data_IF_588570845124
#
_entry.id   IF_588570845124
#
_cell.length_a   1.000
_cell.length_b   1.000
_cell.length_c   1.000
_cell.angle_alpha   90.00
_cell.angle_beta   90.00
_cell.angle_gamma   90.00
#
_symmetry.space_group_name_H-M   'P 1'
#
loop_
_entity.id
_entity.type
_entity.pdbx_description
1 polymer ?
#
# COMPACT_ATOMS: atom_id res chain seq x y z
N UNK A 1 -19.36 4.41 26.09
CA UNK A 1 -19.46 5.38 25.33
C UNK A 1 -20.34 5.27 24.06
N UNK A 2 -20.78 5.14 23.35
CA UNK A 2 -21.43 5.00 21.99
C UNK A 2 -21.14 6.30 21.10
N UNK A 3 -19.67 5.83 20.42
CA UNK A 3 -19.12 7.15 19.41
C UNK A 3 -20.88 7.25 18.37
N UNK A 4 -20.92 8.57 18.09
CA UNK A 4 -21.81 8.78 17.62
C UNK A 4 -21.58 8.62 15.73
N UNK A 5 -22.06 7.99 15.41
CA UNK A 5 -22.12 7.37 14.03
C UNK A 5 -22.97 7.98 12.90
N UNK A 6 -22.34 8.24 11.77
CA UNK A 6 -23.49 8.63 10.93
C UNK A 6 -24.10 8.19 10.23
N UNK A 7 -25.66 8.43 9.92
CA UNK A 7 -26.71 7.48 9.51
C UNK A 7 -26.37 6.65 8.28
N UNK A 8 -25.52 7.32 7.21
CA UNK A 8 -24.85 5.94 6.82
C UNK A 8 -23.99 4.95 7.26
N UNK A 9 -23.09 5.64 7.70
CA UNK A 9 -22.47 4.14 8.65
C UNK A 9 -23.10 3.30 9.73
N UNK A 10 -24.28 4.15 9.85
CA UNK A 10 -25.54 2.76 10.61
C UNK A 10 -25.99 2.25 9.69
N UNK A 11 -26.51 2.69 8.84
CA UNK A 11 -27.61 1.73 7.81
C UNK A 11 -26.37 0.46 7.14
N UNK A 12 -25.10 0.68 6.96
CA UNK A 12 -24.37 -0.01 6.16
C UNK A 12 -24.06 -1.43 7.54
N UNK A 13 -23.63 -0.84 8.86
CA UNK A 13 -23.31 -1.92 9.99
C UNK A 13 -24.80 -2.39 10.26
N UNK A 14 -26.34 -1.94 9.83
CA UNK A 14 -26.82 -2.96 9.68
C UNK A 14 -27.06 -4.34 8.79
N UNK A 15 -26.85 -3.93 7.70
CA UNK A 15 -26.63 -4.82 6.46
C UNK A 15 -25.64 -6.09 7.12
N UNK A 16 -24.37 -5.74 7.93
CA UNK A 16 -23.35 -6.75 8.10
C UNK A 16 -23.36 -7.04 9.74
N UNK A 17 -23.14 -8.51 9.37
CA UNK A 17 -23.45 -9.77 10.31
C UNK A 17 -21.71 -9.57 10.60
N UNK A 18 -21.48 -8.88 12.07
CA UNK A 18 -20.17 -8.87 12.72
C UNK A 18 -19.61 -10.45 13.11
N UNK A 19 -20.59 -11.04 13.48
CA UNK A 19 -20.04 -12.82 13.92
C UNK A 19 -19.76 -13.34 12.76
N UNK A 20 -20.05 -13.18 11.44
CA UNK A 20 -19.59 -14.44 10.38
C UNK A 20 -17.84 -13.89 10.04
N UNK A 21 -17.62 -14.83 9.66
CA UNK A 21 -16.57 -14.46 8.61
C UNK A 21 -16.53 -14.97 7.59
N UNK A 22 -16.41 -14.31 6.41
CA UNK A 22 -16.86 -14.55 4.85
C UNK A 22 -15.42 -14.64 4.01
N UNK A 23 -15.51 -15.31 3.08
CA UNK A 23 -14.69 -15.40 1.86
C UNK A 23 -14.48 -14.31 1.33
N UNK A 24 -13.53 -14.07 0.59
CA UNK A 24 -12.86 -12.53 -0.18
C UNK A 24 -14.08 -12.19 -0.75
N UNK A 25 -14.52 -13.35 -1.76
CA UNK A 25 -15.52 -12.72 -2.98
C UNK A 25 -17.23 -12.23 -2.21
N UNK A 26 -16.94 -13.02 -1.31
CA UNK A 26 -18.42 -12.38 -0.95
C UNK A 26 -17.88 -11.29 0.16
N UNK A 27 -16.71 -10.94 0.78
CA UNK A 27 -16.67 -9.77 1.54
C UNK A 27 -16.49 -8.65 0.83
N UNK A 28 -15.93 -8.75 -1.09
CA UNK A 28 -15.97 -7.40 -1.70
C UNK A 28 -17.33 -7.26 -2.05
N UNK A 29 -17.98 -8.31 -2.20
CA UNK A 29 -20.11 -8.30 -2.39
C UNK A 29 -20.62 -7.44 -1.51
N UNK A 30 -20.34 -7.98 -0.31
CA UNK A 30 -21.27 -7.11 1.03
C UNK A 30 -20.70 -5.78 1.01
N UNK A 31 -19.36 -5.44 0.65
CA UNK A 31 -18.71 -4.28 0.94
C UNK A 31 -19.48 -3.44 -0.20
N UNK A 32 -19.61 -3.77 -1.59
CA UNK A 32 -20.55 -3.17 -2.27
C UNK A 32 -21.78 -3.12 -2.39
N UNK A 33 -22.95 -3.55 -1.75
CA UNK A 33 -23.90 -3.26 -1.05
C UNK A 33 -23.88 -2.19 0.05
N UNK A 34 -22.86 -2.07 0.46
CA UNK A 34 -23.33 -0.78 1.24
C UNK A 34 -23.50 0.55 0.99
N UNK A 35 -24.19 1.96 1.13
CA UNK A 35 -24.53 2.59 0.81
C UNK A 35 -23.38 4.12 0.13
N UNK A 36 -23.18 4.38 -0.86
CA UNK A 36 -22.39 4.76 -1.44
C UNK A 36 -21.75 6.45 -1.07
N UNK A 37 -20.40 7.10 -1.05
CA UNK A 37 -20.06 8.51 -0.99
C UNK A 37 -20.06 8.77 -2.00
N UNK A 38 -20.14 10.36 -2.24
CA UNK A 38 -19.84 11.07 -2.57
C UNK A 38 -18.78 11.09 -3.73
N UNK A 39 -17.67 10.42 -3.65
CA UNK A 39 -16.56 10.43 -3.56
C UNK A 39 -15.95 8.66 -3.97
N UNK A 40 -15.14 8.58 -4.54
CA UNK A 40 -15.04 7.17 -4.91
C UNK A 40 -13.92 6.71 -4.06
N UNK A 41 -14.27 5.77 -3.26
CA UNK A 41 -13.99 5.50 -1.58
C UNK A 41 -12.37 4.50 -2.42
N UNK A 42 -11.45 4.82 -1.49
CA UNK A 42 -10.40 3.34 -1.66
C UNK A 42 -10.69 2.16 -0.99
N UNK A 43 -10.59 1.14 -1.14
CA UNK A 43 -10.51 0.05 -0.63
C UNK A 43 -9.05 -0.58 -0.40
N UNK A 44 -9.59 -1.10 1.25
CA UNK A 44 -8.06 -1.42 1.60
C UNK A 44 -8.52 -2.80 2.40
N UNK A 45 -7.45 -3.51 2.36
CA UNK A 45 -7.06 -4.74 3.19
C UNK A 45 -6.33 -4.42 4.10
N UNK A 46 -7.10 -4.60 5.72
CA UNK A 46 -6.23 -4.66 6.66
C UNK A 46 -5.87 -6.00 7.43
N UNK A 47 -4.74 -6.33 7.84
CA UNK A 47 -4.07 -7.30 8.39
C UNK A 47 -3.50 -7.14 10.03
N UNK A 48 -4.33 -8.02 10.89
CA UNK A 48 -3.42 -8.02 12.22
C UNK A 48 -2.40 -9.16 12.29
N UNK A 49 -1.38 -8.94 12.32
CA UNK A 49 -0.11 -9.66 12.28
C UNK A 49 0.24 -10.30 13.48
N UNK A 50 0.54 -11.47 14.19
CA UNK A 50 0.99 -12.26 15.41
C UNK A 50 2.41 -12.15 15.15
N UNK A 51 3.58 -10.69 14.82
CA UNK A 51 4.59 -10.12 14.87
C UNK A 51 4.85 -9.05 16.58
N UNK A 52 6.04 -9.06 17.08
CA UNK A 52 6.48 -8.28 17.89
C UNK A 52 6.63 -6.90 16.36
N UNK A 53 6.35 -5.67 16.84
CA UNK A 53 6.93 -4.41 16.51
C UNK A 53 8.01 -3.98 16.62
N UNK A 54 8.26 -4.61 17.71
CA UNK A 54 9.49 -3.81 18.57
C UNK A 54 10.99 -4.87 17.96
N UNK A 55 10.88 -5.35 17.46
CA UNK A 55 11.78 -6.42 17.18
C UNK A 55 12.15 -5.92 15.58
N UNK A 56 13.16 -5.66 15.46
CA UNK A 56 13.27 -5.08 14.16
C UNK A 56 13.49 -6.51 13.19
N UNK A 57 13.88 -7.74 13.25
CA UNK A 57 14.02 -8.84 12.27
C UNK A 57 12.73 -9.26 12.05
N UNK A 58 11.43 -8.90 12.94
CA UNK A 58 10.09 -9.16 12.48
C UNK A 58 9.19 -7.92 11.91
N UNK A 59 10.32 -7.03 11.63
CA UNK A 59 9.86 -6.09 10.92
C UNK A 59 9.28 -6.39 9.68
N UNK A 60 7.78 -6.72 9.12
CA UNK A 60 7.20 -6.45 7.95
C UNK A 60 6.97 -5.24 7.02
N UNK A 61 7.62 -5.43 5.79
CA UNK A 61 7.89 -4.51 4.74
C UNK A 61 7.82 -5.54 3.24
N UNK A 62 7.37 -5.04 2.31
CA UNK A 62 7.48 -5.28 1.48
C UNK A 62 6.55 -4.46 -0.07
N UNK A 63 6.65 -4.90 -1.17
CA UNK A 63 5.40 -4.53 -1.78
C UNK A 63 5.12 -5.53 -2.66
N UNK A 64 3.77 -5.26 -3.40
CA UNK A 64 3.03 -6.19 -4.19
C UNK A 64 2.37 -5.41 -5.51
N UNK A 65 2.86 -5.69 -6.66
CA UNK A 65 1.97 -5.14 -8.08
C UNK A 65 0.88 -6.42 -7.89
N UNK A 66 -0.66 -4.72 -8.21
CA UNK A 66 -1.74 -5.19 -8.23
C UNK A 66 -2.00 -5.32 -9.74
N UNK A 67 -2.47 -6.76 -9.84
CA UNK A 67 -2.67 -7.30 -11.11
C UNK A 67 -3.71 -6.15 -12.41
N UNK A 68 -4.74 -5.44 -11.33
CA UNK A 68 -6.01 -4.75 -11.98
C UNK A 68 -5.19 -2.76 -11.88
N UNK A 69 -3.87 -2.64 -11.46
CA UNK A 69 -3.86 -1.22 -10.20
C UNK A 69 -4.20 -1.16 -9.71
N UNK A 70 -4.07 0.15 -8.99
CA UNK A 70 -4.23 1.13 -7.89
C UNK A 70 -5.49 1.56 -8.19
N UNK A 71 -5.56 2.28 -9.06
CA UNK A 71 -6.82 2.65 -9.90
C UNK A 71 -6.29 4.44 -9.07
N UNK A 72 -5.01 4.47 -9.10
CA UNK A 72 -4.53 5.98 -8.43
C UNK A 72 -3.69 6.55 -9.56
N UNK A 73 -3.84 7.95 -10.24
CA UNK A 73 -2.40 8.22 -10.76
C UNK A 73 -1.33 8.13 -9.67
N UNK A 74 -0.46 8.01 -9.96
CA UNK A 74 1.03 8.11 -8.79
C UNK A 74 1.42 9.29 -9.54
N UNK A 75 2.11 10.01 -8.83
CA UNK A 75 3.18 10.93 -9.27
C UNK A 75 4.63 10.81 -8.97
N UNK A 76 5.80 10.21 -9.53
CA UNK A 76 6.76 9.96 -9.52
C UNK A 76 7.75 10.99 -10.24
N UNK A 77 8.81 10.87 -8.60
CA UNK A 77 10.11 11.65 -8.58
C UNK A 77 11.00 10.42 -9.03
N UNK A 78 12.02 11.18 -9.79
CA UNK A 78 13.23 10.00 -9.83
C UNK A 78 14.45 11.24 -9.31
N UNK A 79 15.39 10.52 -8.71
CA UNK A 79 16.69 11.10 -8.19
C UNK A 79 17.36 10.03 -8.97
N UNK A 80 17.62 10.81 -10.21
CA UNK A 80 19.05 9.86 -11.50
C UNK A 80 19.86 11.05 -11.80
N UNK A 81 20.94 10.75 -12.52
CA UNK A 81 21.81 11.82 -13.70
C UNK A 81 21.98 10.91 -14.84
N UNK A 82 21.98 11.42 -15.99
CA UNK A 82 23.02 10.66 -16.89
C UNK A 82 21.88 10.21 -18.04
N UNK A 83 21.79 8.67 -18.38
CA UNK A 83 20.89 7.89 -18.88
C UNK A 83 19.97 7.18 -18.20
N UNK A 84 20.33 7.04 -16.89
CA UNK A 84 18.97 6.28 -16.31
C UNK A 84 17.92 8.17 -15.56
N UNK A 85 18.68 8.98 -16.32
CA UNK A 85 17.69 9.81 -15.74
C UNK A 85 16.54 10.64 -17.31
N UNK A 86 16.97 9.65 -18.36
CA UNK A 86 17.00 10.33 -19.67
C UNK A 86 15.40 8.88 -20.02
N UNK A 87 16.04 7.54 -19.20
CA UNK A 87 15.26 6.35 -19.36
C UNK A 87 14.02 6.64 -18.93
N UNK A 88 14.37 7.37 -17.21
CA UNK A 88 13.08 7.58 -16.56
C UNK A 88 12.03 8.85 -16.76
N UNK A 89 12.25 9.27 -17.85
CA UNK A 89 11.75 10.46 -18.01
C UNK A 89 11.27 10.33 -19.84
N UNK A 90 11.11 8.92 -20.33
CA UNK A 90 10.74 8.04 -21.34
C UNK A 90 9.78 7.39 -20.94
N UNK A 91 10.33 6.61 -19.73
CA UNK A 91 9.19 5.83 -18.64
C UNK A 91 7.78 6.76 -17.94
N UNK A 92 8.01 8.14 -18.88
CA UNK A 92 6.98 9.08 -18.32
C UNK A 92 7.17 9.65 -16.79
N UNK A 93 7.90 9.42 -15.53
CA UNK A 93 8.04 10.27 -14.27
C UNK A 93 8.12 11.57 -14.65
N UNK A 94 7.26 11.89 -13.83
CA UNK A 94 7.01 13.65 -13.66
C UNK A 94 7.98 14.57 -13.31
N UNK A 95 8.90 14.14 -12.65
CA UNK A 95 9.71 14.73 -12.21
C UNK A 95 11.28 13.82 -12.11
N UNK A 96 11.98 14.47 -12.70
CA UNK A 96 13.78 13.80 -13.11
C UNK A 96 14.32 14.58 -12.63
N UNK A 97 15.67 14.33 -12.20
CA UNK A 97 16.92 15.49 -11.33
C UNK A 97 17.60 14.90 -10.41
N UNK A 98 18.30 15.95 -9.64
CA UNK A 98 19.25 15.85 -9.11
C UNK A 98 19.18 16.70 -8.12
N UNK A 99 20.26 17.27 -7.87
CA UNK A 99 21.10 18.15 -7.35
C UNK A 99 19.22 19.70 -7.33
N UNK A 100 18.96 20.14 -8.39
CA UNK A 100 17.80 21.02 -8.20
C UNK A 100 16.71 20.98 -7.04
N UNK A 101 16.21 19.10 -7.87
CA UNK A 101 15.03 18.51 -6.85
C UNK A 101 15.66 18.00 -5.45
N UNK A 102 16.44 17.68 -4.83
CA UNK A 102 17.33 17.56 -3.75
C UNK A 102 16.78 18.89 -3.27
N UNK A 103 17.24 20.49 -3.52
CA UNK A 103 17.20 21.60 -2.67
C UNK A 103 15.62 21.87 -3.30
N UNK A 104 14.62 21.62 -3.83
CA UNK A 104 12.98 21.95 -3.84
C UNK A 104 12.83 21.38 -3.05
N UNK A 105 12.96 19.86 -2.71
CA UNK A 105 12.44 18.96 -1.63
C UNK A 105 13.25 19.73 0.14
N UNK A 106 14.01 20.12 -0.11
CA UNK A 106 14.47 20.63 0.80
C UNK A 106 14.08 21.80 1.63
N UNK A 107 13.38 22.59 0.39
CA UNK A 107 12.66 23.93 0.97
C UNK A 107 10.83 23.51 0.86
N UNK A 108 10.42 22.15 0.72
CA UNK A 108 9.32 21.96 1.21
C UNK A 108 8.38 21.31 0.00
N UNK A 109 8.96 21.18 -1.21
CA UNK A 109 8.56 20.30 -1.94
C UNK A 109 8.09 19.28 -1.63
N UNK A 110 6.80 18.28 -1.78
CA UNK A 110 6.66 17.06 -1.46
C UNK A 110 5.36 16.47 -2.51
N UNK A 111 5.01 17.32 -3.32
CA UNK A 111 4.16 17.32 -4.35
C UNK A 111 4.12 15.81 -5.57
N UNK A 112 4.56 15.28 -5.01
CA UNK A 112 4.79 13.65 -5.18
C UNK A 112 4.43 12.54 -4.18
N UNK A 113 4.00 11.67 -4.95
CA UNK A 113 3.55 9.97 -4.45
C UNK A 113 4.53 8.86 -4.21
N UNK A 114 5.69 9.07 -5.06
CA UNK A 114 6.44 7.62 -4.50
C UNK A 114 8.05 8.42 -5.43
N UNK A 115 8.99 8.49 -4.68
CA UNK A 115 10.42 9.02 -4.87
C UNK A 115 11.20 7.37 -5.09
N UNK A 116 12.11 7.44 -6.30
CA UNK A 116 12.69 6.89 -6.97
C UNK A 116 14.51 7.38 -7.24
N UNK A 117 14.99 6.22 -6.54
CA UNK A 117 16.69 6.90 -6.75
C UNK A 117 17.78 6.08 -6.95
N UNK A 118 18.71 6.55 -7.48
CA UNK A 118 19.68 5.89 -8.28
C UNK A 118 20.87 5.56 -7.18
N UNK A 119 21.37 4.12 -6.72
CA UNK A 119 22.13 3.73 -5.43
C UNK A 119 23.03 4.85 -5.68
N UNK A 120 23.82 5.59 -6.50
CA UNK A 120 24.60 6.66 -6.62
C UNK A 120 23.83 8.16 -5.99
N UNK A 121 22.64 8.20 -6.16
CA UNK A 121 21.81 9.54 -5.91
C UNK A 121 21.94 9.28 -4.59
N UNK A 122 21.57 8.16 -4.29
CA UNK A 122 21.53 7.81 -2.48
C UNK A 122 22.53 8.63 -1.34
N UNK A 123 23.49 9.04 -1.84
CA UNK A 123 24.48 9.76 -1.25
C UNK A 123 24.11 10.99 -0.80
N UNK A 124 23.26 11.51 -1.88
CA UNK A 124 22.90 12.78 -1.78
C UNK A 124 21.13 12.99 -1.03
N UNK A 125 20.23 11.70 -1.40
CA UNK A 125 19.48 12.04 -1.07
C UNK A 125 18.84 11.66 0.19
N UNK A 126 19.62 10.92 1.24
CA UNK A 126 20.33 10.72 2.60
C UNK A 126 19.77 11.78 3.60
N UNK A 127 20.15 13.17 2.89
CA UNK A 127 20.42 14.67 3.29
C UNK A 127 18.87 15.00 3.77
N UNK A 128 17.54 14.70 2.70
CA UNK A 128 15.94 14.54 2.93
C UNK A 128 15.42 13.53 3.49
N UNK A 129 15.95 12.60 4.73
CA UNK A 129 15.34 11.70 5.68
C UNK A 129 14.57 12.58 6.70
N UNK A 130 15.02 13.40 7.15
CA UNK A 130 14.02 14.55 7.68
C UNK A 130 12.82 15.52 7.21
N UNK A 131 12.90 14.78 6.29
CA UNK A 131 11.79 15.57 5.54
C UNK A 131 11.18 14.41 4.33
N UNK A 132 11.32 13.44 4.02
CA UNK A 132 10.52 12.51 3.25
C UNK A 132 10.61 11.73 4.11
N UNK A 133 11.43 11.41 5.16
CA UNK A 133 11.15 10.10 6.33
C UNK A 133 9.97 9.91 6.60
N UNK A 134 9.72 11.56 7.55
CA UNK A 134 8.37 11.15 8.25
C UNK A 134 7.27 10.56 7.64
N UNK A 135 7.17 11.21 5.90
CA UNK A 135 5.76 11.01 5.02
C UNK A 135 5.82 9.39 4.54
N UNK A 136 6.68 9.17 4.70
CA UNK A 136 7.40 7.76 4.10
C UNK A 136 7.61 7.29 2.57
N UNK A 137 7.92 8.78 2.26
CA UNK A 137 8.07 9.27 0.54
C UNK A 137 9.98 8.73 0.17
N UNK A 138 10.47 8.22 1.53
CA UNK A 138 12.21 8.23 1.72
C UNK A 138 12.42 6.69 0.42
N UNK A 139 13.27 6.78 -0.32
CA UNK A 139 13.38 5.74 -1.62
C UNK A 139 13.92 4.78 -0.73
N UNK A 140 13.79 3.33 -0.68
CA UNK A 140 14.07 2.40 -0.05
C UNK A 140 14.80 0.98 -0.57
N UNK A 141 16.10 0.48 -0.71
CA UNK A 141 16.03 -0.69 -1.30
C UNK A 141 14.86 -1.81 -0.90
N UNK A 142 14.80 -1.88 -0.17
CA UNK A 142 13.82 -2.82 0.37
C UNK A 142 12.29 -3.21 -0.06
N UNK A 143 12.29 -1.84 -0.79
CA UNK A 143 10.70 -1.74 -1.85
C UNK A 143 11.29 -1.53 -3.16
N UNK A 144 12.15 -1.89 -3.46
CA UNK A 144 13.01 -2.39 -4.81
C UNK A 144 12.66 -0.09 -5.81
N UNK A 145 12.72 0.81 -4.53
CA UNK A 145 12.12 2.37 -5.11
C UNK A 145 13.86 2.84 -5.06
N UNK A 146 15.02 1.89 -4.70
CA UNK A 146 16.17 1.97 -4.99
C UNK A 146 17.00 1.09 -6.23
N UNK A 147 17.30 1.56 -7.23
CA UNK A 147 17.19 0.60 -8.69
C UNK A 147 18.64 1.48 -9.32
N UNK A 148 19.09 0.99 -9.95
CA UNK A 148 19.68 1.42 -10.92
C UNK A 148 18.75 1.45 -12.95
N UNK A 149 18.30 0.39 -12.75
CA UNK A 149 17.03 0.44 -13.35
C UNK A 149 15.49 1.56 -13.43
N UNK A 150 15.84 2.62 -13.52
CA UNK A 150 14.99 3.24 -13.15
C UNK A 150 13.60 3.71 -14.27
N UNK A 151 13.97 3.07 -15.66
CA UNK A 151 12.62 2.75 -16.38
C UNK A 151 11.47 1.63 -15.74
N UNK A 152 11.86 0.58 -15.41
CA UNK A 152 11.12 -0.48 -15.17
C UNK A 152 10.54 -0.10 -13.44
N UNK A 153 10.95 0.27 -13.22
CA UNK A 153 10.66 0.95 -11.96
C UNK A 153 9.91 2.20 -11.86
N UNK A 154 9.49 3.23 -12.60
CA UNK A 154 8.66 4.09 -13.18
C UNK A 154 7.70 3.24 -13.41
N UNK A 155 7.42 1.97 -14.54
CA UNK A 155 6.68 0.97 -15.03
C UNK A 155 5.87 0.40 -13.99
N UNK A 156 6.68 -0.25 -13.20
CA UNK A 156 5.80 -0.47 -11.88
C UNK A 156 5.01 0.10 -11.04
N UNK A 157 5.83 1.26 -11.14
CA UNK A 157 4.66 2.28 -10.30
C UNK A 157 3.61 2.67 -10.59
N UNK A 158 3.21 2.71 -11.93
CA UNK A 158 2.58 3.24 -12.57
C UNK A 158 1.79 2.43 -12.86
N UNK A 159 1.61 0.93 -12.98
CA UNK A 159 1.20 0.05 -13.07
C UNK A 159 0.10 -0.39 -11.66
N UNK A 160 0.81 0.55 -10.80
CA UNK A 160 -0.09 -0.04 -9.35
C UNK A 160 0.91 -0.61 -8.36
N UNK A 161 1.78 -1.13 -8.55
CA UNK A 161 2.91 -1.78 -7.75
C UNK A 161 2.54 -0.35 -5.87
N UNK A 162 2.06 -1.36 -4.74
CA UNK A 162 1.51 -1.07 -3.75
C UNK A 162 2.64 -1.32 -2.58
N UNK A 163 3.42 -0.22 -1.39
CA UNK A 163 4.22 -0.90 -0.21
C UNK A 163 2.98 -0.93 0.51
N UNK A 164 3.52 -1.92 1.34
CA UNK A 164 3.29 -2.38 2.28
C UNK A 164 4.12 -2.71 3.96
N UNK A 165 3.32 -2.02 4.83
CA UNK A 165 4.47 -1.93 6.38
C UNK A 165 3.69 -1.98 7.60
N UNK A 166 4.50 -2.85 8.68
CA UNK A 166 4.12 -2.84 9.94
C UNK A 166 3.85 -1.50 10.68
N UNK A 167 2.65 -1.53 11.02
CA UNK A 167 2.84 -0.08 12.33
C UNK A 167 3.39 -0.80 13.63
N UNK A 168 3.43 0.37 14.30
CA UNK A 168 3.87 0.07 15.66
C UNK A 168 2.74 -1.25 16.74
N UNK A 169 1.94 -1.36 15.82
CA UNK A 169 0.75 -1.99 16.46
C UNK A 169 0.15 -3.31 16.09
N UNK A 170 1.37 -3.90 15.02
CA UNK A 170 1.44 -5.09 14.43
C UNK A 170 0.64 -5.25 13.59
N UNK A 171 -0.36 -3.90 13.28
CA UNK A 171 -1.27 -4.36 12.37
C UNK A 171 -0.61 -3.79 10.61
N UNK A 172 -0.79 -4.14 9.48
CA UNK A 172 -0.63 -3.63 7.66
C UNK A 172 -2.13 -3.45 7.04
N UNK A 173 -2.19 -2.21 6.53
CA UNK A 173 -2.88 -1.65 5.78
C UNK A 173 -2.85 -1.54 4.50
N UNK A 174 -3.22 -2.07 3.18
CA UNK A 174 -2.80 -2.05 1.95
C UNK A 174 -4.30 -1.64 1.24
N UNK A 175 -4.06 -0.23 0.31
CA UNK A 175 -4.93 -0.09 -0.56
C UNK A 175 -5.26 -1.53 -1.86
N UNK A 176 -6.27 -1.70 -2.00
CA UNK A 176 -6.34 -3.13 -3.42
C UNK A 176 -7.35 -2.74 -4.46
N UNK A 177 -7.11 -1.46 -4.39
CA UNK A 177 -8.03 -0.32 -5.31
C UNK A 177 -9.71 0.52 -5.07
N UNK A 178 -10.16 0.90 -6.12
CA UNK A 178 -10.97 2.13 -5.56
C UNK A 178 -12.33 1.24 -5.81
N UNK A 179 -13.59 1.56 -5.11
CA UNK A 179 -14.89 1.05 -4.73
C UNK A 179 -15.87 1.18 -6.28
N UNK A 180 -14.99 1.76 -7.23
CA UNK A 180 -15.86 1.88 -8.84
C UNK A 180 -15.11 0.11 -9.74
N UNK A 181 -14.24 -0.05 -9.01
CA UNK A 181 -13.56 -1.20 -9.77
C UNK A 181 -14.67 -2.11 -9.44
N UNK A 182 -14.54 -3.58 -10.49
CA UNK A 182 -15.20 -4.63 -10.38
C UNK A 182 -15.19 -5.53 -9.25
N UNK A 183 -16.29 -6.80 -8.73
CA UNK A 183 -16.09 -6.88 -7.58
C UNK A 183 -14.92 -8.47 -8.05
N UNK A 184 -14.63 -8.82 -9.28
CA UNK A 184 -13.50 -9.56 -9.64
C UNK A 184 -11.98 -8.68 -9.69
N UNK A 185 -12.08 -7.75 -9.93
CA UNK A 185 -10.75 -6.88 -10.00
C UNK A 185 -10.29 -6.73 -8.72
N UNK A 186 -11.15 -6.45 -7.23
CA UNK A 186 -11.03 -6.11 -6.57
C UNK A 186 -11.13 -7.41 -5.37
N UNK A 187 -11.61 -8.59 -5.70
CA UNK A 187 -11.34 -9.70 -5.42
C UNK A 187 -9.38 -10.32 -5.55
N UNK A 188 -9.47 -10.33 -7.18
CA UNK A 188 -7.90 -10.60 -7.39
C UNK A 188 -6.37 -9.89 -6.84
N UNK A 189 -6.86 -8.16 -7.07
CA UNK A 189 -6.05 -7.54 -5.99
C UNK A 189 -6.29 -7.72 -4.49
N UNK A 190 -7.29 -8.17 -4.10
CA UNK A 190 -6.67 -8.30 -2.50
C UNK A 190 -6.71 -9.68 -2.41
N UNK A 191 -6.64 -10.83 -3.25
CA UNK A 191 -6.07 -12.14 -2.72
C UNK A 191 -4.13 -11.90 -2.98
N UNK A 192 -3.85 -10.67 -4.35
CA UNK A 192 -2.36 -10.75 -4.68
C UNK A 192 -1.78 -10.42 -3.02
N UNK A 193 -2.68 -8.99 -2.99
CA UNK A 193 -2.06 -8.33 -2.04
C UNK A 193 -2.31 -9.46 -0.36
N UNK A 194 -2.81 -10.39 -0.25
CA UNK A 194 -3.00 -11.26 0.91
C UNK A 194 -2.00 -12.17 1.01
N UNK A 195 -1.63 -12.86 -0.31
CA UNK A 195 -0.34 -13.56 -0.84
C UNK A 195 0.75 -13.02 -0.68
N UNK A 196 0.89 -11.81 -1.14
CA UNK A 196 2.21 -11.33 -0.78
C UNK A 196 2.43 -10.78 0.82
N UNK A 197 1.75 -10.63 1.51
CA UNK A 197 1.36 -10.00 3.08
C UNK A 197 2.13 -11.52 4.04
N UNK A 198 1.47 -12.68 3.43
CA UNK A 198 2.23 -13.89 3.77
C UNK A 198 3.31 -14.78 3.65
N UNK A 199 4.18 -14.31 2.06
CA UNK A 199 4.86 -14.41 1.05
C UNK A 199 5.99 -13.96 2.36
N UNK A 200 6.13 -12.69 2.84
CA UNK A 200 6.82 -12.01 3.46
C UNK A 200 6.81 -12.16 4.88
N UNK A 201 6.14 -13.15 5.85
CA UNK A 201 6.34 -13.71 7.12
C UNK A 201 7.92 -14.06 7.53
N UNK A 202 8.04 -13.24 8.31
CA UNK A 202 9.48 -13.05 9.28
C UNK A 202 9.93 -14.79 9.00
N UNK A 203 11.26 -15.44 9.08
CA UNK A 203 11.44 -16.57 9.87
C UNK A 203 11.69 -16.35 11.18
N UNK A 204 11.37 -15.58 12.07
CA UNK A 204 11.46 -15.25 13.65
C UNK A 204 9.82 -15.43 14.02
N UNK A 205 9.19 -15.29 13.09
CA UNK A 205 7.77 -14.86 13.62
C UNK A 205 6.92 -16.70 14.16
N UNK A 206 6.85 -16.46 15.54
CA UNK A 206 6.34 -17.83 16.21
C UNK A 206 4.68 -17.83 16.07
N UNK A 207 4.04 -18.91 16.05
CA UNK A 207 2.98 -19.22 16.01
C UNK A 207 2.13 -18.87 14.81
N UNK A 208 0.71 -18.08 15.31
CA UNK A 208 -0.24 -17.46 14.29
C UNK A 208 0.53 -16.40 13.63
N UNK A 209 0.80 -16.63 12.22
CA UNK A 209 1.18 -14.79 11.52
C UNK A 209 0.01 -14.43 11.18
N UNK A 210 -0.77 -14.55 10.39
CA UNK A 210 -1.91 -14.17 10.25
C UNK A 210 -3.17 -14.16 11.34
N UNK A 211 -3.29 -13.43 12.56
CA UNK A 211 -4.27 -13.20 12.91
C UNK A 211 -5.78 -12.56 12.78
N UNK A 212 -5.73 -12.16 11.83
CA UNK A 212 -6.90 -11.14 10.78
C UNK A 212 -7.06 -11.15 9.77
N UNK A 213 -7.79 -10.91 8.77
CA UNK A 213 -8.17 -9.93 7.94
C UNK A 213 -9.36 -9.49 7.49
N UNK A 214 -9.21 -8.64 7.09
CA UNK A 214 -10.35 -7.32 7.20
C UNK A 214 -10.32 -6.07 5.72
N UNK A 215 -11.36 -6.01 4.93
CA UNK A 215 -11.97 -5.55 4.23
C UNK A 215 -12.94 -4.54 4.34
N UNK A 216 -12.40 -2.99 3.43
CA UNK A 216 -13.43 -2.09 4.10
C UNK A 216 -13.02 -1.17 2.97
N UNK A 217 -14.04 -0.35 2.88
CA UNK A 217 -13.58 0.99 1.87
C UNK A 217 -13.80 2.56 2.94
N UNK A 218 -12.90 3.24 2.53
CA UNK A 218 -12.53 4.58 3.74
C UNK A 218 -13.72 5.06 4.51
N UNK A 219 -14.97 4.91 3.95
CA UNK A 219 -16.39 5.42 5.01
C UNK A 219 -17.36 4.39 5.30
N UNK A 220 -16.68 3.14 5.02
CA UNK A 220 -17.46 1.70 5.41
C UNK A 220 -17.15 1.09 6.73
N UNK A 221 -18.15 0.33 6.97
CA UNK A 221 -17.24 -0.55 8.52
C UNK A 221 -16.51 -2.13 7.48
N UNK A 222 -15.79 -2.37 8.32
CA UNK A 222 -14.78 -3.43 8.34
C UNK A 222 -15.50 -4.88 7.98
N UNK A 223 -15.44 -5.40 6.91
CA UNK A 223 -15.87 -7.10 6.79
C UNK A 223 -14.57 -7.52 7.04
N UNK A 224 -14.96 -8.49 7.82
CA UNK A 224 -13.86 -9.99 8.11
C UNK A 224 -13.89 -10.81 7.39
N UNK A 225 -12.55 -11.14 6.59
CA UNK A 225 -12.21 -11.97 5.56
C UNK A 225 -11.56 -13.63 6.29
N UNK A 226 -11.52 -14.20 6.00
CA UNK A 226 -11.40 -15.87 6.40
C UNK A 226 -9.69 -15.89 6.02
N UNK A 227 -9.13 -15.69 7.38
CA UNK A 227 -7.56 -15.93 7.22
C UNK A 227 -7.06 -17.77 6.84
N UNK A 228 -8.45 -18.56 6.86
CA UNK A 228 -7.70 -20.19 6.94
C UNK A 228 -7.26 -20.34 5.30
N UNK A 229 -7.65 -20.30 4.31
CA UNK A 229 -7.38 -20.35 2.82
C UNK A 229 -5.94 -20.08 2.59
N UNK A 230 -5.40 -19.27 3.25
CA UNK A 230 -3.77 -18.61 2.97
C UNK A 230 -3.05 -18.51 4.12
N UNK A 231 -3.54 -19.40 5.19
CA UNK A 231 -2.26 -20.46 6.42
C UNK A 231 -1.56 -21.39 5.26
N UNK A 232 -1.69 -22.35 5.00
CA UNK A 232 -1.05 -22.77 3.89
C UNK A 232 -0.24 -22.60 2.80
N UNK A 233 0.25 -21.42 2.31
CA UNK A 233 0.91 -21.06 1.49
C UNK A 233 2.26 -20.91 1.63
#
# INVERSE_FOLDING_TARGET
>A
MQRNRSKRYRAAAQQLDRSKIYNLADAVSTLKKFPPTKFDQTVTVSFRLGVDPKQSDQMVRGTCPLPHGSGKQVRVLVFAEGEAAKAAKEAGAEFVGMKDLIQKCQEGFQDFDVAIATPAAMAEVRKLGKVLGPRGLMPNPRTGTVTDDTAKAVQEVKAGRVEFKLDKNGNVAVPVGKFSFEEKALAENGNAVIEAVVRARPATAKGRYLEGVTISATMSPGVRVDPAPYLNI
#
